data_IF_075480989306
#
_entry.id   IF_075480989306
#
_cell.length_a   1.000
_cell.length_b   1.000
_cell.length_c   1.000
_cell.angle_alpha   90.00
_cell.angle_beta   90.00
_cell.angle_gamma   90.00
#
_symmetry.space_group_name_H-M   'P 1'
#
loop_
_entity.id
_entity.type
_entity.pdbx_description
1 polymer ?
#
# COMPACT_ATOMS: atom_id res chain seq x y z
N UNK A 1 2.68 -0.16 3.00
CA UNK A 1 3.38 0.40 2.29
C UNK A 1 5.14 0.83 2.97
N UNK A 2 5.30 1.53 4.16
CA UNK A 2 6.39 2.02 4.46
C UNK A 2 7.26 0.71 5.18
N UNK A 3 6.86 0.27 5.89
CA UNK A 3 7.68 -1.41 6.53
C UNK A 3 8.42 -1.93 5.23
N UNK A 4 7.45 -2.50 3.88
CA UNK A 4 8.03 -2.51 2.90
C UNK A 4 8.97 -2.43 2.29
N UNK A 5 9.16 -0.76 2.21
CA UNK A 5 10.12 0.17 1.60
C UNK A 5 11.74 -0.18 2.31
N UNK A 6 11.44 0.12 3.74
CA UNK A 6 12.38 0.20 4.28
C UNK A 6 12.53 -1.48 5.06
N UNK A 7 12.25 -2.75 4.81
CA UNK A 7 12.46 -3.98 4.53
C UNK A 7 12.94 -3.88 3.61
N UNK A 8 12.88 -3.71 2.04
CA UNK A 8 13.38 -3.94 0.73
C UNK A 8 14.55 -3.64 0.72
N UNK A 9 15.12 -2.35 1.22
CA UNK A 9 16.24 -1.47 1.40
C UNK A 9 17.36 -1.92 2.15
N UNK A 10 16.45 -2.93 3.46
CA UNK A 10 17.57 -3.24 4.17
C UNK A 10 18.07 -4.96 3.53
N UNK A 11 17.20 -5.39 3.21
CA UNK A 11 17.72 -6.60 2.54
C UNK A 11 19.03 -6.16 1.44
N UNK A 12 18.52 -5.37 0.29
CA UNK A 12 19.73 -4.76 -0.43
C UNK A 12 21.14 -4.43 0.03
N UNK A 13 20.78 -3.65 1.44
CA UNK A 13 22.17 -2.85 2.43
C UNK A 13 22.94 -4.25 3.01
N UNK A 14 21.91 -5.17 3.53
CA UNK A 14 22.96 -6.14 4.14
C UNK A 14 23.25 -7.44 3.04
N UNK A 15 22.50 -7.05 1.77
CA UNK A 15 23.44 -7.95 0.44
C UNK A 15 22.70 -9.74 0.42
N UNK A 16 21.63 -9.60 1.06
CA UNK A 16 21.08 -10.59 1.29
C UNK A 16 20.40 -11.36 0.20
N UNK A 17 19.72 -9.91 -1.01
CA UNK A 17 19.10 -10.40 -2.14
C UNK A 17 20.78 -10.47 -2.80
N UNK A 18 22.02 -10.07 -3.40
CA UNK A 18 22.84 -10.87 -3.73
C UNK A 18 23.47 -11.81 -3.23
N UNK A 19 23.17 -12.46 -1.95
CA UNK A 19 23.18 -13.95 -1.46
C UNK A 19 22.31 -15.31 -2.74
N UNK A 20 20.96 -14.38 -1.97
CA UNK A 20 20.20 -15.24 -2.82
C UNK A 20 19.81 -15.08 -4.48
N UNK A 21 20.69 -14.32 -5.44
CA UNK A 21 20.90 -14.26 -6.48
C UNK A 21 22.31 -15.49 -6.35
N UNK A 22 22.84 -15.38 -6.07
CA UNK A 22 24.14 -16.42 -6.45
C UNK A 22 24.13 -18.02 -6.17
N UNK A 23 22.82 -17.73 -4.93
CA UNK A 23 22.41 -19.49 -4.47
C UNK A 23 21.41 -19.73 -6.04
N UNK A 24 21.16 -18.93 -6.98
CA UNK A 24 20.37 -19.66 -8.58
C UNK A 24 19.21 -18.81 -8.45
N UNK A 25 18.69 -17.98 -7.27
CA UNK A 25 17.45 -17.61 -7.21
C UNK A 25 16.99 -16.69 -7.88
N UNK A 26 15.75 -16.49 -8.68
CA UNK A 26 15.70 -15.74 -9.51
C UNK A 26 14.40 -14.23 -8.79
N UNK A 27 15.02 -13.03 -9.07
CA UNK A 27 14.53 -12.29 -8.70
C UNK A 27 12.87 -12.09 -8.68
N UNK A 28 12.29 -13.13 -9.91
CA UNK A 28 10.86 -12.90 -9.76
C UNK A 28 10.17 -14.23 -8.65
N UNK A 29 10.81 -15.27 -8.41
CA UNK A 29 10.94 -15.79 -6.83
C UNK A 29 10.66 -14.78 -5.61
N UNK A 30 12.13 -14.18 -5.36
CA UNK A 30 12.11 -13.21 -4.41
C UNK A 30 10.38 -12.48 -4.35
N UNK A 31 10.54 -11.27 -5.11
CA UNK A 31 9.46 -10.46 -5.49
C UNK A 31 8.13 -11.68 -5.35
N UNK A 32 7.78 -12.40 -5.82
CA UNK A 32 6.16 -13.59 -5.82
C UNK A 32 6.34 -13.84 -4.15
N UNK A 33 7.80 -14.32 -3.54
CA UNK A 33 7.96 -14.33 -1.90
C UNK A 33 7.66 -13.04 -1.45
N UNK A 34 7.52 -11.81 -1.20
CA UNK A 34 6.89 -10.86 -0.85
C UNK A 34 5.72 -10.29 -0.51
N UNK A 35 5.23 -10.76 -2.15
CA UNK A 35 4.31 -10.21 -2.74
C UNK A 35 2.93 -11.17 -1.98
N UNK A 36 3.34 -12.71 -1.88
CA UNK A 36 2.35 -13.48 -1.25
C UNK A 36 2.25 -13.02 0.66
N UNK A 37 3.35 -13.45 1.28
CA UNK A 37 3.48 -12.32 2.48
C UNK A 37 2.65 -11.62 2.93
N UNK A 38 2.47 -10.52 1.59
CA UNK A 38 1.58 -9.19 1.69
C UNK A 38 0.31 -9.24 1.66
N UNK A 39 -0.01 -10.12 0.81
CA UNK A 39 -1.54 -10.26 0.71
C UNK A 39 -2.10 -11.12 1.94
N UNK A 40 -1.13 -12.07 2.45
CA UNK A 40 -1.55 -12.58 4.29
C UNK A 40 -1.91 -11.69 4.84
N UNK A 41 -0.45 -10.81 5.17
CA UNK A 41 -0.78 -9.53 6.13
C UNK A 41 -1.98 -8.79 5.96
N UNK A 42 -2.30 -8.05 4.56
CA UNK A 42 -3.45 -7.54 3.98
C UNK A 42 -4.59 -8.41 4.42
N UNK A 43 -4.74 -9.54 4.66
CA UNK A 43 -6.05 -9.70 4.83
C UNK A 43 -6.26 -10.08 6.19
N UNK A 44 -5.08 -10.55 7.23
CA UNK A 44 -5.12 -10.44 8.83
C UNK A 44 -5.47 -8.89 9.11
N UNK A 45 -4.88 -7.82 8.51
CA UNK A 45 -5.14 -7.03 8.69
C UNK A 45 -6.23 -6.54 8.67
N UNK A 46 -7.29 -6.51 7.37
CA UNK A 46 -8.50 -6.47 6.97
C UNK A 46 -9.64 -7.11 8.11
N UNK A 47 -9.28 -8.35 8.42
CA UNK A 47 -10.22 -8.68 9.19
C UNK A 47 -10.50 -8.15 10.66
N UNK A 48 -8.89 -7.69 11.72
CA UNK A 48 -9.02 -7.70 12.83
C UNK A 48 -9.25 -5.96 12.76
N UNK A 49 -9.46 -4.96 11.50
CA UNK A 49 -9.80 -4.05 11.53
C UNK A 49 -11.57 -3.92 11.44
N UNK A 50 -11.93 -4.68 10.62
CA UNK A 50 -13.18 -4.81 10.90
C UNK A 50 -13.95 -5.42 12.22
N UNK A 51 -13.26 -6.55 12.90
CA UNK A 51 -13.66 -6.96 14.16
C UNK A 51 -13.68 -5.67 14.83
N UNK A 52 -12.97 -4.47 15.18
CA UNK A 52 -12.03 -3.88 16.21
C UNK A 52 -13.32 -2.33 16.03
N UNK A 53 -14.00 -2.18 14.59
CA UNK A 53 -14.74 -1.66 14.15
C UNK A 53 -16.62 -2.02 14.30
N UNK A 54 -16.76 -3.12 14.44
CA UNK A 54 -17.45 -3.66 15.13
C UNK A 54 -17.70 -3.95 16.43
N UNK A 55 -16.60 -4.02 17.06
CA UNK A 55 -16.52 -4.26 18.60
C UNK A 55 -16.51 -2.99 19.87
N UNK A 56 -15.69 -2.10 18.87
CA UNK A 56 -15.85 -0.83 19.69
C UNK A 56 -16.57 0.35 19.70
N UNK A 57 -16.73 0.38 18.04
CA UNK A 57 -17.36 1.67 17.64
C UNK A 57 -18.70 1.21 17.08
N UNK A 58 -19.63 -0.16 17.16
CA UNK A 58 -20.99 -0.49 16.86
C UNK A 58 -21.40 0.24 15.68
N UNK A 59 -20.30 -0.17 14.51
CA UNK A 59 -20.67 0.68 12.97
C UNK A 59 -21.99 -0.06 12.64
N UNK A 60 -23.25 0.39 11.80
CA UNK A 60 -23.98 0.00 11.39
C UNK A 60 -23.43 -0.22 9.96
N UNK A 61 -23.22 -1.02 9.21
CA UNK A 61 -23.10 -1.32 7.89
C UNK A 61 -23.93 -1.34 6.90
N UNK A 62 -24.47 -0.42 6.11
CA UNK A 62 -25.72 -0.19 5.24
C UNK A 62 -25.01 -0.91 3.83
N UNK A 63 -23.82 -0.80 3.67
CA UNK A 63 -23.32 -1.59 2.08
C UNK A 63 -23.17 -3.05 2.26
N UNK A 64 -23.05 -3.88 1.52
CA UNK A 64 -22.17 -5.33 1.83
C UNK A 64 -20.83 -5.08 1.90
N UNK A 65 -20.77 -5.72 3.40
CA UNK A 65 -19.68 -6.28 4.17
C UNK A 65 -18.61 -6.68 3.12
N UNK A 66 -18.49 -7.94 2.24
CA UNK A 66 -17.64 -8.49 1.46
C UNK A 66 -17.25 -7.05 0.46
N UNK A 67 -17.85 -6.74 0.05
CA UNK A 67 -17.28 -5.59 -0.90
C UNK A 67 -16.85 -4.98 -0.14
N UNK A 68 -16.75 -3.88 0.65
CA UNK A 68 -15.53 -3.36 1.89
C UNK A 68 -14.33 -3.89 2.10
N UNK A 69 -14.56 -5.21 2.06
CA UNK A 69 -13.47 -6.30 2.45
C UNK A 69 -12.52 -6.79 1.27
N UNK A 70 -13.44 -6.48 0.03
CA UNK A 70 -12.44 -6.66 -0.86
C UNK A 70 -11.65 -5.61 -1.54
N UNK A 71 -12.27 -4.42 -1.18
CA UNK A 71 -11.64 -3.20 -1.84
C UNK A 71 -10.56 -2.89 -0.67
N UNK A 72 -10.52 -3.08 0.72
CA UNK A 72 -9.70 -2.92 1.63
C UNK A 72 -8.02 -3.95 1.61
N UNK A 73 -8.49 -4.99 1.08
CA UNK A 73 -7.90 -5.44 0.63
C UNK A 73 -6.92 -5.30 -0.68
N UNK A 74 -7.71 -4.87 -2.36
CA UNK A 74 -7.46 -4.33 -2.80
C UNK A 74 -6.44 -3.05 -2.89
N UNK A 75 -6.63 -1.85 -2.27
CA UNK A 75 -5.81 -0.52 -1.71
C UNK A 75 -4.96 -1.67 -0.95
N UNK A 76 -4.68 -2.36 -0.09
CA UNK A 76 -3.49 -2.79 0.66
C UNK A 76 -2.69 -3.31 -0.11
N UNK A 77 -3.05 -4.12 -1.61
CA UNK A 77 -1.78 -4.56 -1.95
C UNK A 77 -1.25 -3.23 -3.21
N UNK A 78 -2.48 -2.66 -3.52
CA UNK A 78 -1.75 -1.45 -4.17
C UNK A 78 -0.82 -0.79 -3.50
N UNK A 79 -1.43 -0.08 -2.02
CA UNK A 79 -0.16 0.64 -1.51
C UNK A 79 0.99 0.10 -1.00
N UNK A 80 1.19 -1.48 -0.73
CA UNK A 80 2.18 -2.26 -0.77
C UNK A 80 2.89 -2.08 -1.76
N UNK A 81 2.06 -2.63 -3.35
CA UNK A 81 3.12 -2.56 -3.94
C UNK A 81 3.84 -0.87 -4.90
N UNK A 82 3.57 0.00 -4.66
CA UNK A 82 3.98 1.03 -4.68
C UNK A 82 5.27 1.28 -3.91
N UNK A 83 5.47 0.88 -2.48
CA UNK A 83 5.96 0.97 -1.76
C UNK A 83 7.52 0.03 -2.31
N UNK A 84 7.11 -1.33 -2.53
CA UNK A 84 8.02 -1.85 -3.07
C UNK A 84 8.85 -1.18 -4.87
N UNK A 85 7.95 -0.97 -5.22
CA UNK A 85 8.50 0.30 -6.41
C UNK A 85 9.99 1.47 -5.54
N UNK A 86 9.03 2.30 -4.80
CA UNK A 86 9.96 2.79 -4.26
C UNK A 86 10.94 2.39 -3.85
N UNK A 87 11.32 1.33 -2.96
CA UNK A 87 12.42 1.01 -2.51
C UNK A 87 13.30 0.25 -3.58
N UNK A 88 13.02 -0.07 -4.75
CA UNK A 88 13.48 -0.61 -5.69
C UNK A 88 14.71 0.54 -6.47
N UNK A 89 14.37 1.92 -6.21
CA UNK A 89 14.93 2.89 -6.61
C UNK A 89 15.62 3.87 -5.29
N UNK A 90 15.44 3.64 -4.59
CA UNK A 90 16.31 4.34 -3.37
C UNK A 90 17.45 3.58 -2.94
N UNK A 91 18.69 4.46 -2.99
CA UNK A 91 19.87 4.42 -2.94
C UNK A 91 20.11 4.01 -1.38
N UNK A 92 19.05 4.63 -0.42
CA UNK A 92 19.27 5.14 1.18
C UNK A 92 17.95 4.76 1.81
N UNK A 93 17.90 3.89 2.63
CA UNK A 93 16.79 3.76 3.69
C UNK A 93 16.11 5.21 3.79
N UNK A 94 16.90 6.09 4.56
CA UNK A 94 16.19 7.56 4.95
C UNK A 94 15.51 7.97 3.50
N UNK A 95 15.95 7.98 2.84
CA UNK A 95 15.70 8.18 1.27
C UNK A 95 14.01 8.20 0.91
N UNK A 96 14.53 6.76 0.88
CA UNK A 96 13.09 5.71 0.93
C UNK A 96 12.29 6.28 1.71
N UNK A 97 11.75 6.13 2.97
CA UNK A 97 10.81 6.42 4.14
C UNK A 97 10.50 7.75 3.06
N UNK A 98 11.35 9.03 3.24
CA UNK A 98 11.01 9.94 3.18
C UNK A 98 9.98 10.54 1.13
N UNK A 99 11.20 9.37 0.55
CA UNK A 99 9.82 9.38 -0.79
C UNK A 99 8.58 8.20 -0.26
N UNK A 100 8.49 7.60 0.02
CA UNK A 100 7.35 6.79 0.52
C UNK A 100 6.23 7.69 1.41
N UNK A 101 7.17 8.66 2.09
CA UNK A 101 6.26 9.39 3.00
C UNK A 101 5.26 10.29 2.52
N UNK A 102 6.15 11.09 1.49
CA UNK A 102 5.84 12.46 0.34
C UNK A 102 4.58 11.36 -0.70
N UNK A 103 4.75 10.42 -1.26
CA UNK A 103 3.59 9.43 -1.79
C UNK A 103 2.63 9.26 -1.18
N UNK A 104 2.65 8.97 0.37
CA UNK A 104 1.45 9.14 1.03
C UNK A 104 0.56 10.04 0.88
N UNK A 105 1.52 11.47 1.16
CA UNK A 105 1.08 12.23 1.24
C UNK A 105 -0.19 13.00 0.53
N UNK A 106 0.75 12.97 -0.47
CA UNK A 106 -0.06 12.92 -1.90
C UNK A 106 -0.94 12.59 -2.26
N UNK A 107 -1.53 11.11 -1.78
CA UNK A 107 -1.78 9.89 -2.16
C UNK A 107 -3.60 10.43 -1.31
N UNK A 108 -3.17 10.84 0.22
CA UNK A 108 -3.90 11.68 1.05
C UNK A 108 -4.93 12.71 1.13
N UNK A 109 -3.93 13.24 0.37
CA UNK A 109 -4.59 14.95 0.05
C UNK A 109 -5.54 14.68 -0.81
N UNK A 110 -5.15 13.92 -2.35
CA UNK A 110 -5.89 13.59 -3.15
C UNK A 110 -6.90 13.05 -3.09
N UNK A 111 -7.14 12.46 -2.33
CA UNK A 111 -8.26 11.29 -2.20
C UNK A 111 -9.46 11.98 -1.89
N UNK A 112 -9.63 12.89 -1.77
CA UNK A 112 -11.01 13.67 -1.26
C UNK A 112 -10.80 13.29 0.17
N UNK A 113 -10.76 13.12 0.69
CA UNK A 113 -10.38 12.85 2.37
C UNK A 113 -10.44 14.85 3.14
N UNK A 114 -9.69 15.10 2.36
CA UNK A 114 -9.74 16.48 2.58
C UNK A 114 -10.74 17.64 2.10
N UNK A 115 -10.99 17.67 0.67
CA UNK A 115 -11.99 18.73 -0.02
C UNK A 115 -12.58 17.33 -0.74
N UNK A 116 -13.78 18.09 -0.68
CA UNK A 116 -14.47 17.03 -2.07
C UNK A 116 -14.00 17.22 -3.37
N UNK A 117 -14.08 16.11 -3.92
CA UNK A 117 -13.99 15.82 -5.67
C UNK A 117 -14.77 16.91 -6.52
N UNK A 118 -15.77 17.22 -5.90
CA UNK A 118 -16.66 17.85 -7.06
C UNK A 118 -16.02 19.57 -7.33
N UNK A 119 -15.44 19.32 -6.14
CA UNK A 119 -15.06 20.72 -6.94
C UNK A 119 -13.49 21.16 -6.87
N UNK A 120 -12.72 20.21 -7.36
CA UNK A 120 -11.52 19.92 -8.03
C UNK A 120 -11.52 20.18 -9.43
N UNK A 121 -10.35 21.00 -9.78
CA UNK A 121 -10.02 21.59 -10.92
C UNK A 121 -9.77 20.39 -11.78
N UNK A 122 -10.59 20.77 -13.24
CA UNK A 122 -10.51 19.34 -14.11
C UNK A 122 -8.75 19.17 -14.81
N UNK A 123 -7.93 19.66 -14.27
CA UNK A 123 -6.62 19.25 -14.64
C UNK A 123 -6.21 18.17 -13.31
N UNK A 124 -6.51 18.84 -12.50
CA UNK A 124 -6.07 17.31 -11.31
C UNK A 124 -7.10 15.95 -10.93
N UNK A 125 -8.19 16.04 -11.66
CA UNK A 125 -9.21 15.02 -11.99
C UNK A 125 -8.73 13.59 -12.40
N UNK A 126 -8.07 13.26 -13.44
CA UNK A 126 -7.27 12.17 -14.28
C UNK A 126 -6.37 11.60 -13.03
N UNK A 127 -5.57 12.52 -12.14
CA UNK A 127 -4.67 12.17 -11.28
C UNK A 127 -5.50 11.31 -9.93
N UNK A 128 -6.48 11.91 -9.53
CA UNK A 128 -7.03 11.54 -8.45
C UNK A 128 -7.75 10.51 -8.71
N UNK A 129 -8.24 9.97 -10.01
CA UNK A 129 -9.04 8.69 -10.11
C UNK A 129 -8.26 7.38 -10.45
N UNK A 130 -6.86 8.01 -10.69
CA UNK A 130 -5.77 6.90 -10.71
C UNK A 130 -5.01 5.85 -9.13
N UNK A 131 -5.79 7.35 -8.10
CA UNK A 131 -4.75 7.19 -6.93
C UNK A 131 -5.89 5.61 -6.36
N UNK A 132 -5.23 4.85 -5.68
CA UNK A 132 -6.15 3.56 -5.18
C UNK A 132 -6.69 4.20 -3.83
N UNK A 133 -6.73 5.32 -3.24
CA UNK A 133 -7.35 5.58 -2.10
C UNK A 133 -8.86 6.22 -2.37
N UNK A 134 -9.20 6.71 -3.83
CA UNK A 134 -10.52 7.92 -3.93
C UNK A 134 -11.58 6.49 -4.49
N UNK A 135 -11.03 5.70 -4.61
CA UNK A 135 -11.78 4.50 -5.08
C UNK A 135 -13.19 4.17 -4.01
N UNK A 136 -12.64 3.83 -2.56
CA UNK A 136 -13.64 3.59 -1.83
C UNK A 136 -14.30 4.70 -0.90
N UNK A 137 -13.77 5.69 -1.42
CA UNK A 137 -14.31 7.38 -0.70
C UNK A 137 -16.02 7.16 -1.51
N UNK A 138 -16.58 6.83 -2.66
CA UNK A 138 -17.52 7.27 -3.73
C UNK A 138 -18.36 6.37 -3.31
#
# INVERSE_FOLDING_TARGET
MFYFALLLQSEIQNGYLMRNMIAGVTIFEILLSFLTIQVIFSIVQAFFLFFLADFLLYISWESSLLLIIQLNIAIGTCGMSIGLFIGSFANSSIKSFYVTLLVCFVNIILSGLFWPLKNTELALLPISVILPLSLPIR
#
